data_IF_317764172727
#
_entry.id   IF_317764172727
#
_cell.length_a   1.000
_cell.length_b   1.000
_cell.length_c   1.000
_cell.angle_alpha   90.00
_cell.angle_beta   90.00
_cell.angle_gamma   90.00
#
_symmetry.space_group_name_H-M   'P 1'
#
loop_
_entity.id
_entity.type
_entity.pdbx_description
1 polymer ?
#
# COMPACT_ATOMS: atom_id res chain seq x y z
N UNK A 1 -28.39 11.96 27.94
CA UNK A 1 -27.80 11.95 26.56
C UNK A 1 -26.24 12.42 27.05
N UNK A 2 -25.86 13.42 27.15
CA UNK A 2 -24.14 13.57 27.14
C UNK A 2 -23.07 12.83 27.79
N UNK A 3 -23.42 12.47 28.72
CA UNK A 3 -23.00 10.99 28.88
C UNK A 3 -22.37 10.11 28.02
N UNK A 4 -23.31 9.64 27.37
CA UNK A 4 -23.15 8.72 26.19
C UNK A 4 -22.42 9.17 25.26
N UNK A 5 -22.38 10.50 24.72
CA UNK A 5 -21.30 11.20 24.17
C UNK A 5 -19.88 11.33 24.16
N UNK A 6 -20.09 11.69 25.67
CA UNK A 6 -18.35 11.49 26.35
C UNK A 6 -17.81 10.38 26.90
N UNK A 7 -18.72 9.09 26.96
CA UNK A 7 -18.30 7.75 26.83
C UNK A 7 -17.71 7.52 25.52
N UNK A 8 -18.29 8.03 24.58
CA UNK A 8 -17.28 7.87 23.06
C UNK A 8 -16.48 8.42 22.79
N UNK A 9 -16.56 9.67 23.35
CA UNK A 9 -14.93 10.36 23.15
C UNK A 9 -14.14 10.19 23.80
N UNK A 10 -14.02 9.70 25.15
CA UNK A 10 -13.39 9.01 25.60
C UNK A 10 -12.33 7.66 25.26
N UNK A 11 -13.68 6.63 24.99
CA UNK A 11 -13.03 5.58 23.95
C UNK A 11 -12.27 5.93 22.38
N UNK A 12 -12.09 6.90 21.91
CA UNK A 12 -11.75 7.29 20.67
C UNK A 12 -10.68 8.33 21.04
N UNK A 13 -10.94 8.75 22.00
CA UNK A 13 -9.44 10.09 22.26
C UNK A 13 -8.56 9.51 22.72
N UNK A 14 -8.85 8.88 24.27
CA UNK A 14 -8.20 8.79 25.09
C UNK A 14 -7.66 7.26 25.32
N UNK A 15 -8.42 6.48 24.12
CA UNK A 15 -7.65 4.73 24.15
C UNK A 15 -7.54 4.46 22.57
N UNK A 16 -8.35 4.84 21.72
CA UNK A 16 -8.18 4.02 20.36
C UNK A 16 -7.11 5.39 19.60
N UNK A 17 -6.90 6.05 20.14
CA UNK A 17 -6.36 7.23 19.27
C UNK A 17 -4.73 7.28 19.92
N UNK A 18 -4.50 7.01 20.84
CA UNK A 18 -3.36 7.01 21.70
C UNK A 18 -2.10 5.94 20.87
N UNK A 19 -2.32 5.51 19.77
CA UNK A 19 -1.16 5.49 18.66
C UNK A 19 -0.69 6.28 17.40
N UNK A 20 -1.85 6.93 17.50
CA UNK A 20 -1.82 8.01 16.11
C UNK A 20 -1.35 9.53 17.06
N UNK A 21 -1.56 9.62 18.16
CA UNK A 21 -1.11 10.77 18.79
C UNK A 21 0.53 10.29 19.06
N UNK A 22 1.10 9.42 19.58
CA UNK A 22 2.12 8.69 19.41
C UNK A 22 2.64 9.08 18.16
N UNK A 23 2.37 8.48 16.83
CA UNK A 23 3.07 8.47 15.64
C UNK A 23 3.08 10.44 15.11
N UNK A 24 2.35 11.27 15.60
CA UNK A 24 2.17 12.74 16.00
C UNK A 24 2.98 13.66 16.71
N UNK A 25 3.33 13.17 17.89
CA UNK A 25 4.54 13.30 18.29
C UNK A 25 6.22 12.74 18.22
N UNK A 26 5.86 11.85 17.35
CA UNK A 26 6.90 11.26 16.67
C UNK A 26 7.58 11.95 15.93
N UNK A 27 6.70 12.71 14.55
CA UNK A 27 6.49 13.45 13.85
C UNK A 27 7.52 14.75 13.94
N UNK A 28 7.39 14.89 15.11
CA UNK A 28 8.00 16.40 15.27
C UNK A 28 9.53 16.51 15.36
N UNK A 29 9.64 15.37 15.77
CA UNK A 29 10.96 14.73 16.39
C UNK A 29 11.85 13.78 15.17
N UNK A 30 11.54 12.90 14.23
CA UNK A 30 11.63 12.51 13.40
C UNK A 30 11.12 11.79 12.34
N UNK A 31 10.82 12.61 11.33
CA UNK A 31 10.10 12.56 10.23
C UNK A 31 9.83 10.83 9.52
N UNK A 32 11.26 10.43 9.47
CA UNK A 32 10.82 9.23 9.00
C UNK A 32 10.69 7.71 9.73
N UNK A 33 10.54 7.82 11.13
CA UNK A 33 10.07 7.10 11.93
C UNK A 33 9.41 7.35 12.65
N UNK A 34 8.03 8.88 12.16
CA UNK A 34 6.92 8.85 12.33
C UNK A 34 6.12 8.39 10.94
N UNK A 35 7.16 7.55 9.73
CA UNK A 35 5.92 7.49 8.59
C UNK A 35 6.87 5.54 8.59
N UNK A 36 7.00 5.63 9.51
CA UNK A 36 7.31 3.95 9.54
C UNK A 36 5.88 2.82 8.90
N UNK A 37 5.45 3.32 9.17
CA UNK A 37 4.37 2.54 8.38
C UNK A 37 3.80 2.48 7.28
N UNK A 38 3.89 3.97 6.55
CA UNK A 38 4.29 4.03 4.91
C UNK A 38 5.60 3.26 4.69
N UNK A 39 6.63 3.46 5.01
CA UNK A 39 7.87 2.51 4.34
C UNK A 39 7.90 1.22 4.68
N UNK A 40 7.07 0.54 5.26
CA UNK A 40 6.74 -0.96 5.26
C UNK A 40 5.72 -1.49 4.02
N UNK A 41 4.63 -0.72 3.89
CA UNK A 41 3.68 -0.88 2.75
C UNK A 41 4.54 -0.56 1.45
N UNK A 42 5.53 0.81 1.11
CA UNK A 42 6.04 0.45 -0.04
C UNK A 42 7.29 -0.40 0.19
N UNK A 43 7.74 -0.77 0.82
CA UNK A 43 8.45 -2.15 0.74
C UNK A 43 7.82 -3.29 0.55
N UNK A 44 6.99 -3.25 1.00
CA UNK A 44 6.06 -4.49 0.53
C UNK A 44 5.79 -4.47 -0.80
N UNK A 45 4.65 -3.74 -1.35
CA UNK A 45 4.35 -3.74 -2.73
C UNK A 45 5.57 -3.29 -3.52
N UNK A 46 6.70 -3.36 -3.66
CA UNK A 46 7.72 -3.00 -4.32
C UNK A 46 8.49 -4.54 -4.05
N UNK A 47 7.74 -5.18 -3.36
CA UNK A 47 8.85 -6.71 -3.17
C UNK A 47 7.76 -7.39 -4.28
N UNK A 48 6.37 -7.11 -3.84
CA UNK A 48 5.53 -8.16 -4.72
C UNK A 48 5.81 -7.26 -6.13
N UNK A 49 5.57 -6.68 -6.43
CA UNK A 49 5.74 -6.02 -8.21
C UNK A 49 7.38 -6.14 -8.54
N UNK A 50 7.84 -6.21 -7.92
CA UNK A 50 9.71 -7.28 -8.72
C UNK A 50 9.14 -8.58 -8.73
N UNK A 51 8.52 -9.18 -7.48
CA UNK A 51 8.64 -10.98 -7.65
C UNK A 51 7.59 -11.31 -9.09
N UNK A 52 6.38 -10.68 -9.05
CA UNK A 52 5.52 -10.44 -10.12
C UNK A 52 6.43 -10.75 -11.69
N UNK A 53 6.87 -9.55 -11.51
CA UNK A 53 7.55 -8.71 -12.75
C UNK A 53 8.21 -9.75 -12.96
N UNK A 54 9.19 -10.66 -12.58
CA UNK A 54 10.07 -11.96 -13.02
C UNK A 54 9.14 -13.09 -12.99
N UNK A 55 8.15 -13.44 -12.61
CA UNK A 55 7.58 -14.09 -12.81
C UNK A 55 6.69 -14.24 -14.20
N UNK A 56 6.63 -13.19 -14.38
CA UNK A 56 6.13 -12.85 -15.83
C UNK A 56 7.16 -13.06 -17.20
N UNK A 57 8.09 -12.14 -16.67
CA UNK A 57 9.68 -13.02 -17.67
C UNK A 57 9.65 -14.31 -17.67
N UNK A 58 9.94 -14.78 -16.53
CA UNK A 58 10.36 -16.37 -16.45
C UNK A 58 8.92 -17.15 -17.88
N UNK A 59 7.70 -17.11 -17.52
CA UNK A 59 6.62 -17.36 -18.35
C UNK A 59 6.78 -16.91 -19.62
N UNK A 60 7.28 -15.79 -19.72
CA UNK A 60 7.27 -15.27 -21.39
C UNK A 60 8.73 -16.09 -21.92
N UNK A 61 9.37 -16.71 -21.43
CA UNK A 61 10.60 -17.29 -21.55
C UNK A 61 10.49 -18.79 -21.53
N UNK A 62 9.38 -19.18 -21.41
CA UNK A 62 8.92 -20.63 -21.30
C UNK A 62 8.29 -20.93 -22.68
N UNK A 63 8.27 -19.93 -23.56
CA UNK A 63 7.85 -20.20 -25.15
C UNK A 63 6.23 -20.88 -24.87
N UNK A 64 5.59 -21.33 -24.05
CA UNK A 64 4.36 -22.06 -23.71
C UNK A 64 3.25 -21.19 -24.52
N UNK A 65 3.15 -19.61 -23.57
CA UNK A 65 2.40 -18.58 -24.33
C UNK A 65 2.01 -18.60 -25.95
N UNK A 66 0.96 -19.25 -26.28
CA UNK A 66 0.67 -19.01 -27.43
C UNK A 66 0.04 -17.87 -27.72
N UNK A 67 0.72 -16.53 -28.42
CA UNK A 67 0.28 -15.12 -27.92
C UNK A 67 -0.37 -15.13 -29.46
N UNK A 68 -1.53 -15.22 -29.99
CA UNK A 68 -2.21 -14.75 -30.86
C UNK A 68 -2.44 -13.61 -31.22
N UNK A 69 -2.16 -12.72 -31.24
CA UNK A 69 -2.11 -10.79 -31.38
C UNK A 69 -2.44 -10.27 -32.74
N UNK A 70 -3.79 -10.77 -32.86
CA UNK A 70 -4.07 -9.96 -33.81
C UNK A 70 -4.08 -8.68 -33.79
N UNK A 71 -3.38 -8.16 -34.17
CA UNK A 71 -3.54 -6.51 -33.74
C UNK A 71 -4.09 -5.92 -35.91
N UNK A 72 -5.64 -5.78 -35.71
CA UNK A 72 -6.10 -4.91 -36.80
C UNK A 72 -5.05 -3.78 -37.07
N UNK A 73 -4.50 -3.44 -38.09
CA UNK A 73 -3.46 -2.73 -38.62
C UNK A 73 -4.89 -1.37 -39.05
N UNK A 74 -5.76 -0.75 -38.29
CA UNK A 74 -6.15 0.29 -38.94
C UNK A 74 -5.50 1.35 -39.61
N UNK A 75 -4.23 1.35 -39.67
CA UNK A 75 -3.32 2.35 -40.29
C UNK A 75 -2.32 2.31 -41.67
N UNK A 76 -2.47 0.97 -41.82
CA UNK A 76 -1.86 0.59 -42.85
C UNK A 76 -2.49 -0.17 -44.12
N UNK A 77 -3.32 0.63 -45.14
CA UNK A 77 -3.66 0.56 -46.35
C UNK A 77 -2.56 -0.51 -47.26
#
# INVERSE_FOLDING_TARGET
MKAFFEAIQFLFVEVLFVPMDLLRSWELTNWWGANIINWVFICICCYWTYYWTKQLAIFKKSGEDEQDTTAHSFLTK
#
